data_IF_081389134539
#
_entry.id   IF_081389134539
#
_cell.length_a   1.000
_cell.length_b   1.000
_cell.length_c   1.000
_cell.angle_alpha   90.00
_cell.angle_beta   90.00
_cell.angle_gamma   90.00
#
_symmetry.space_group_name_H-M   'P 1'
#
loop_
_entity.id
_entity.type
_entity.pdbx_description
1 polymer ?
#
# COMPACT_ATOMS: atom_id res chain seq x y z
N UNK A 1 8.38 8.08 11.28
CA UNK A 1 8.94 7.51 10.07
C UNK A 1 8.63 9.30 8.75
N UNK A 2 9.04 8.98 7.65
CA UNK A 2 8.39 10.41 6.91
C UNK A 2 7.50 10.40 6.15
N UNK A 3 7.76 8.71 5.40
CA UNK A 3 6.18 8.25 4.23
C UNK A 3 6.35 6.64 4.90
N UNK A 4 5.65 6.30 5.75
CA UNK A 4 5.55 4.93 5.76
C UNK A 4 3.93 4.13 4.74
N UNK A 5 4.65 3.34 4.53
CA UNK A 5 4.12 2.87 3.53
C UNK A 5 3.78 1.33 3.14
N UNK A 6 2.88 0.98 2.50
CA UNK A 6 2.97 -1.01 2.02
C UNK A 6 3.38 -1.79 3.23
N UNK A 7 2.18 -1.55 4.61
CA UNK A 7 2.13 -2.45 5.56
C UNK A 7 2.17 -4.15 5.63
N UNK A 8 2.13 -5.25 5.61
CA UNK A 8 1.90 -6.19 5.50
C UNK A 8 2.60 -7.25 6.90
N UNK A 9 1.54 -8.15 7.06
CA UNK A 9 1.92 -9.13 8.12
C UNK A 9 2.41 -10.15 7.56
N UNK A 10 3.78 -10.85 8.32
CA UNK A 10 4.46 -11.84 7.80
C UNK A 10 3.84 -12.65 8.95
N UNK A 11 2.98 -14.15 8.52
CA UNK A 11 2.68 -14.66 9.97
C UNK A 11 3.57 -15.49 10.29
N UNK A 12 4.48 -16.24 9.29
CA UNK A 12 5.40 -17.34 9.85
C UNK A 12 6.69 -16.66 11.11
N UNK A 13 6.99 -15.50 10.37
CA UNK A 13 7.79 -14.69 11.89
C UNK A 13 6.80 -13.40 12.58
N UNK A 14 5.62 -13.44 12.32
CA UNK A 14 4.76 -12.91 13.57
C UNK A 14 5.24 -11.58 13.24
N UNK A 15 5.38 -11.22 12.33
CA UNK A 15 5.79 -9.46 11.97
C UNK A 15 5.41 -8.93 11.38
N UNK A 16 5.31 -7.61 11.65
CA UNK A 16 4.90 -6.43 10.79
C UNK A 16 6.23 -5.92 9.64
N UNK A 17 6.38 -5.49 8.45
CA UNK A 17 6.94 -4.94 7.92
C UNK A 17 5.99 -3.70 7.10
N UNK A 18 7.02 -2.83 6.63
CA UNK A 18 6.82 -1.56 6.16
C UNK A 18 7.83 -0.77 5.34
N UNK A 19 7.97 0.31 4.66
CA UNK A 19 9.12 0.98 3.96
C UNK A 19 8.74 2.58 4.73
N UNK A 20 10.30 3.14 4.64
CA UNK A 20 9.53 4.85 4.79
C UNK A 20 10.26 5.22 3.60
N UNK A 21 9.66 5.65 2.71
CA UNK A 21 9.96 6.27 1.47
C UNK A 21 11.24 7.06 0.87
N UNK A 22 11.03 8.02 1.82
CA UNK A 22 11.59 9.05 2.28
C UNK A 22 12.77 9.46 3.53
N UNK A 23 12.42 7.90 4.17
CA UNK A 23 13.33 7.46 5.11
C UNK A 23 14.65 6.59 4.30
N UNK A 24 14.18 5.98 3.14
CA UNK A 24 15.22 5.53 2.48
C UNK A 24 15.48 3.78 3.16
N UNK A 25 14.36 2.95 4.07
CA UNK A 25 14.23 1.93 4.77
C UNK A 25 13.10 1.11 4.18
N UNK A 26 13.70 -0.07 4.50
CA UNK A 26 12.43 -1.53 5.17
C UNK A 26 12.87 -1.55 6.58
N UNK A 27 11.81 -2.16 6.73
CA UNK A 27 11.30 -1.83 8.39
C UNK A 27 10.40 -3.26 8.98
N UNK A 28 10.48 -3.67 9.96
CA UNK A 28 10.27 -4.57 10.72
C UNK A 28 10.11 -4.48 11.97
N UNK A 29 9.21 -5.17 12.49
CA UNK A 29 8.90 -5.21 14.09
C UNK A 29 8.04 -6.39 14.39
N UNK A 30 8.41 -7.41 15.43
CA UNK A 30 7.62 -8.26 16.02
C UNK A 30 7.14 -7.51 17.22
N UNK A 31 5.97 -7.55 17.48
CA UNK A 31 5.09 -6.43 17.91
C UNK A 31 5.18 -7.51 19.45
N UNK A 32 5.18 -8.22 19.69
CA UNK A 32 5.08 -9.42 20.60
C UNK A 32 6.38 -9.09 21.43
N UNK A 33 7.51 -9.03 20.91
CA UNK A 33 8.69 -8.84 21.48
C UNK A 33 9.35 -6.93 21.90
N UNK A 34 8.68 -6.49 20.94
CA UNK A 34 9.45 -5.07 20.60
C UNK A 34 10.55 -5.09 19.49
N UNK A 35 11.46 -6.04 19.39
CA UNK A 35 12.07 -5.88 18.44
C UNK A 35 12.06 -5.65 16.92
N UNK A 36 12.89 -4.24 16.80
CA UNK A 36 12.93 -3.57 15.84
C UNK A 36 13.76 -3.87 14.58
N UNK A 37 14.14 -4.04 13.80
CA UNK A 37 14.99 -4.33 12.56
C UNK A 37 14.65 -3.31 11.30
N UNK A 38 15.64 -2.76 10.66
CA UNK A 38 15.73 -1.50 9.39
C UNK A 38 16.67 -1.82 8.47
N UNK A 39 16.59 -1.99 7.14
CA UNK A 39 17.62 -2.09 5.88
C UNK A 39 17.05 -0.64 5.35
N UNK A 40 18.52 0.12 5.33
CA UNK A 40 19.12 1.04 4.30
C UNK A 40 18.86 0.74 3.05
N UNK A 41 18.10 1.93 2.07
CA UNK A 41 17.61 1.47 0.74
C UNK A 41 18.80 2.44 0.04
N UNK A 42 19.54 2.06 -1.42
CA UNK A 42 20.07 2.75 -2.33
C UNK A 42 19.39 4.01 -2.88
N UNK A 43 17.80 3.48 -3.01
CA UNK A 43 17.03 4.31 -3.87
C UNK A 43 15.43 4.15 -2.58
N UNK A 44 14.50 4.97 -3.03
CA UNK A 44 13.20 5.60 -1.97
C UNK A 44 12.30 3.84 -2.39
N UNK A 45 12.52 2.99 -1.19
CA UNK A 45 11.69 2.08 -1.01
C UNK A 45 9.95 1.99 -1.01
N UNK A 46 9.36 1.86 -1.98
CA UNK A 46 7.38 2.43 -1.93
C UNK A 46 6.98 1.15 -1.49
N UNK A 47 7.20 -0.23 -2.26
CA UNK A 47 6.44 -1.71 -1.65
C UNK A 47 7.45 -2.38 -1.78
N UNK A 48 6.53 -3.24 -1.10
CA UNK A 48 7.33 -4.52 -0.52
C UNK A 48 6.32 -6.12 -0.65
N UNK A 49 7.03 -7.45 -0.89
CA UNK A 49 6.46 -8.51 -0.89
C UNK A 49 7.48 -9.58 -0.41
N UNK A 50 7.02 -10.24 0.45
CA UNK A 50 7.84 -11.81 0.80
C UNK A 50 7.97 -12.41 -0.80
N UNK A 51 8.84 -13.14 -0.89
CA UNK A 51 9.08 -14.06 -1.36
C UNK A 51 9.18 -15.22 -1.62
N UNK A 52 9.04 -16.21 0.40
CA UNK A 52 9.49 -16.95 0.70
C UNK A 52 11.13 -16.81 0.96
N UNK A 53 12.11 -17.94 1.79
CA UNK A 53 13.16 -18.28 2.40
C UNK A 53 13.72 -16.90 2.93
N UNK A 54 12.83 -15.84 4.16
CA UNK A 54 13.35 -14.90 4.71
C UNK A 54 14.09 -13.63 3.15
N UNK A 55 13.37 -13.46 2.59
CA UNK A 55 13.65 -12.41 0.99
C UNK A 55 12.40 -11.66 1.63
N UNK A 56 12.86 -10.72 0.79
CA UNK A 56 11.59 -9.59 0.25
C UNK A 56 11.67 -9.11 -1.29
N UNK A 57 10.72 -9.04 -1.77
CA UNK A 57 11.07 -8.17 -3.33
C UNK A 57 10.93 -7.06 -3.06
N UNK A 58 11.17 -5.86 -2.93
CA UNK A 58 11.46 -4.22 -2.68
C UNK A 58 11.03 -3.62 -4.02
N UNK A 59 10.00 -2.80 -4.28
CA UNK A 59 10.51 -1.85 -5.56
C UNK A 59 10.46 -0.48 -5.32
N UNK A 60 11.67 0.34 -5.87
CA UNK A 60 12.32 1.12 -6.06
C UNK A 60 12.10 2.30 -6.68
N UNK A 61 12.09 3.73 -6.65
CA UNK A 61 12.64 4.04 -7.15
C UNK A 61 12.93 4.08 -8.50
N UNK A 62 14.56 3.38 -8.75
CA UNK A 62 15.14 2.56 -9.79
C UNK A 62 15.05 1.19 -10.09
N UNK A 63 13.91 0.38 -9.77
CA UNK A 63 13.39 -0.87 -10.08
C UNK A 63 13.56 -1.60 -9.19
N UNK A 64 13.34 -2.80 -9.38
CA UNK A 64 13.25 -4.01 -8.46
C UNK A 64 14.48 -4.42 -7.58
N UNK A 65 14.82 -4.70 -6.61
CA UNK A 65 15.22 -5.43 -5.54
C UNK A 65 15.22 -6.69 -4.42
N UNK A 66 15.87 -7.71 -4.87
CA UNK A 66 15.56 -8.27 -3.69
C UNK A 66 16.33 -8.51 -2.42
N UNK A 67 16.17 -8.30 -0.89
CA UNK A 67 16.54 -8.15 0.22
C UNK A 67 16.30 -9.22 0.94
N UNK A 68 17.46 -9.70 1.35
CA UNK A 68 17.42 -11.03 2.17
C UNK A 68 17.67 -10.55 3.81
N UNK A 69 16.42 -10.65 4.61
CA UNK A 69 16.44 -10.13 6.07
C UNK A 69 17.09 -10.30 7.04
N UNK A 70 18.18 -11.85 6.60
CA UNK A 70 19.23 -11.96 7.61
C UNK A 70 20.03 -11.59 7.70
N UNK A 71 20.74 -11.61 6.07
CA UNK A 71 21.87 -10.76 5.94
C UNK A 71 21.93 -9.39 5.95
N UNK A 72 21.06 -8.98 5.29
CA UNK A 72 20.71 -7.39 4.51
C UNK A 72 21.35 -7.43 3.45
N UNK A 73 21.80 -8.70 2.39
CA UNK A 73 22.41 -8.35 1.50
C UNK A 73 20.89 -8.33 0.47
N UNK A 74 21.40 -7.54 -0.84
CA UNK A 74 20.48 -6.88 -1.59
C UNK A 74 21.14 -7.35 -3.22
N UNK A 75 20.10 -7.80 -4.23
CA UNK A 75 20.17 -8.03 -5.26
C UNK A 75 19.45 -7.69 -6.64
N UNK A 76 19.54 -6.88 -7.55
CA UNK A 76 19.06 -6.37 -8.69
C UNK A 76 17.92 -7.13 -9.17
N UNK A 77 16.86 -7.23 -9.25
CA UNK A 77 15.86 -8.01 -9.89
C UNK A 77 15.79 -7.58 -11.75
N UNK A 78 15.36 -6.39 -11.61
CA UNK A 78 15.07 -5.67 -12.88
C UNK A 78 15.23 -3.65 -12.62
N UNK A 79 15.38 -3.45 -13.82
CA UNK A 79 15.46 -1.88 -13.71
C UNK A 79 13.91 -1.60 -13.47
N UNK A 80 13.59 -0.04 -13.35
CA UNK A 80 12.63 0.55 -13.80
C UNK A 80 12.51 1.15 -14.95
N UNK A 81 11.31 0.52 -15.99
CA UNK A 81 10.70 0.83 -16.88
C UNK A 81 10.59 1.95 -17.53
N UNK A 82 10.47 3.51 -16.86
CA UNK A 82 10.72 4.68 -16.58
C UNK A 82 11.51 5.39 -16.33
N UNK A 83 10.95 6.64 -17.22
CA UNK A 83 12.10 8.19 -16.51
C UNK A 83 11.95 8.00 -15.08
N UNK A 84 13.39 7.72 -14.16
CA UNK A 84 13.20 7.94 -13.13
C UNK A 84 13.33 9.23 -12.84
N UNK A 85 13.89 10.00 -13.13
CA UNK A 85 13.90 11.93 -13.08
C UNK A 85 12.41 12.18 -12.50
N UNK A 86 10.98 11.34 -13.12
CA UNK A 86 9.54 11.88 -12.94
C UNK A 86 8.92 11.09 -12.54
N UNK A 87 9.23 9.80 -12.59
CA UNK A 87 8.42 8.73 -12.16
C UNK A 87 8.92 7.92 -11.29
N UNK A 88 8.12 7.25 -10.51
CA UNK A 88 8.57 5.65 -9.26
C UNK A 88 7.82 5.34 -8.96
N UNK A 89 7.97 3.35 -8.97
CA UNK A 89 6.72 2.76 -8.22
C UNK A 89 6.43 3.79 -6.58
N UNK A 90 5.22 3.40 -6.90
CA UNK A 90 4.46 3.56 -5.53
C UNK A 90 3.60 2.57 -4.48
N UNK A 91 2.02 2.63 -4.77
CA UNK A 91 2.16 1.47 -4.04
C UNK A 91 1.74 0.10 -4.83
N UNK A 92 2.25 -1.10 -3.55
CA UNK A 92 1.85 -2.68 -4.62
C UNK A 92 1.72 -3.54 -3.37
N UNK A 93 0.76 -4.46 -3.87
CA UNK A 93 0.53 -5.73 -3.69
C UNK A 93 0.66 -6.94 -4.43
N UNK A 94 0.95 -8.24 -3.85
CA UNK A 94 0.74 -9.45 -3.97
C UNK A 94 -0.34 -10.02 -4.32
N UNK A 95 -0.74 -10.41 -5.74
CA UNK A 95 -2.07 -10.66 -5.77
C UNK A 95 -2.46 -12.66 -4.96
N UNK A 96 -3.67 -12.92 -5.33
CA UNK A 96 -3.74 -14.16 -4.89
C UNK A 96 -3.05 -15.24 -5.38
N UNK A 97 -2.10 -15.13 -6.77
CA UNK A 97 -1.98 -16.16 -7.63
C UNK A 97 -0.34 -16.01 -7.11
N UNK A 98 0.55 -14.75 -6.15
CA UNK A 98 1.26 -14.73 -6.03
C UNK A 98 2.23 -14.09 -7.07
N UNK A 99 1.26 -13.08 -7.84
CA UNK A 99 2.21 -12.45 -8.58
C UNK A 99 2.49 -10.51 -7.91
N UNK A 100 3.42 -10.05 -7.95
CA UNK A 100 3.34 -8.42 -7.07
C UNK A 100 3.16 -7.52 -8.37
N UNK A 101 1.60 -7.08 -8.50
CA UNK A 101 1.35 -5.49 -9.00
C UNK A 101 2.07 -4.47 -7.99
N UNK A 102 2.50 -3.60 -9.35
CA UNK A 102 3.40 -2.57 -8.47
C UNK A 102 2.98 -1.06 -9.40
N UNK A 103 2.18 0.08 -8.77
CA UNK A 103 1.79 0.79 -9.36
C UNK A 103 2.64 2.26 -9.68
N UNK A 104 2.78 3.44 -10.61
CA UNK A 104 3.34 4.07 -10.30
C UNK A 104 2.90 5.68 -9.84
N UNK A 105 3.89 5.84 -9.60
CA UNK A 105 3.33 8.09 -9.62
C UNK A 105 3.98 9.09 -10.04
N UNK A 106 3.26 8.99 -10.98
CA UNK A 106 3.75 10.27 -12.04
C UNK A 106 3.95 11.97 -11.16
N UNK A 107 5.04 12.11 -10.92
CA UNK A 107 5.69 13.11 -10.31
C UNK A 107 5.13 14.78 -10.83
N UNK A 108 5.05 14.98 -12.14
CA UNK A 108 4.66 15.93 -12.55
C UNK A 108 3.21 16.59 -12.50
N UNK A 109 2.44 15.20 -12.69
CA UNK A 109 1.11 15.06 -12.03
C UNK A 109 0.42 16.37 -13.10
N UNK A 110 0.72 16.62 -13.68
CA UNK A 110 -0.01 17.43 -15.38
C UNK A 110 -0.68 16.60 -16.09
N UNK A 111 -0.90 15.91 -16.01
CA UNK A 111 -1.90 14.30 -16.85
C UNK A 111 -1.97 12.99 -16.17
N UNK A 112 -2.41 12.49 -16.24
CA UNK A 112 -3.05 11.50 -15.59
C UNK A 112 -1.88 10.03 -16.84
N UNK A 113 -0.66 10.02 -16.09
CA UNK A 113 0.19 9.10 -16.91
C UNK A 113 1.11 8.51 -15.94
N UNK A 114 0.83 7.74 -14.76
CA UNK A 114 1.09 6.40 -14.26
C UNK A 114 0.51 5.68 -14.52
N UNK A 115 1.20 4.34 -14.16
CA UNK A 115 1.21 3.27 -14.46
C UNK A 115 1.20 1.98 -13.89
N UNK A 116 0.26 0.86 -14.18
CA UNK A 116 0.51 -0.40 -13.59
C UNK A 116 1.29 -1.69 -13.90
N UNK A 117 2.48 -2.09 -13.28
CA UNK A 117 3.24 -2.94 -13.11
C UNK A 117 3.28 -4.02 -12.48
N UNK A 118 3.20 -5.48 -13.57
CA UNK A 118 3.25 -7.02 -12.65
C UNK A 118 4.37 -7.14 -12.66
N UNK A 119 5.04 -7.80 -11.36
CA UNK A 119 6.12 -8.26 -11.50
C UNK A 119 5.82 -9.79 -11.37
N UNK A 120 5.72 -10.97 -12.35
CA UNK A 120 5.67 -12.21 -11.99
C UNK A 120 7.18 -13.50 -12.88
N UNK A 121 7.84 -14.00 -11.84
CA UNK A 121 8.87 -14.67 -12.41
C UNK A 121 10.10 -13.98 -12.32
N UNK A 122 10.19 -13.05 -11.59
CA UNK A 122 11.35 -12.06 -11.70
C UNK A 122 11.28 -11.13 -13.17
N UNK A 123 10.31 -11.40 -13.95
CA UNK A 123 9.99 -10.36 -15.13
C UNK A 123 8.67 -9.61 -15.06
N UNK A 124 8.85 -8.43 -15.46
CA UNK A 124 8.48 -7.01 -15.39
C UNK A 124 7.40 -6.99 -16.86
N UNK A 125 6.15 -6.72 -16.29
CA UNK A 125 5.14 -6.79 -17.50
C UNK A 125 4.80 -4.99 -17.10
N UNK A 126 3.88 -4.10 -18.40
CA UNK A 126 2.72 -3.57 -17.87
C UNK A 126 1.80 -3.75 -17.84
N UNK A 127 0.71 -3.95 -17.11
CA UNK A 127 -0.32 -4.23 -17.23
C UNK A 127 -1.46 -3.14 -18.07
N UNK A 128 -1.20 -2.25 -17.70
CA UNK A 128 -1.85 -1.10 -18.42
C UNK A 128 -1.37 0.72 -18.10
N UNK A 129 -1.15 1.66 -18.75
CA UNK A 129 -0.69 2.31 -18.86
C UNK A 129 -1.77 3.84 -18.74
N UNK A 130 -1.81 5.20 -18.00
CA UNK A 130 -2.51 5.97 -18.35
C UNK A 130 -4.02 5.97 -16.79
N UNK A 131 -4.62 7.08 -17.12
CA UNK A 131 -6.03 7.28 -16.54
C UNK A 131 -5.81 7.39 -15.11
N UNK A 132 -4.94 7.12 -14.14
CA UNK A 132 -4.43 7.62 -12.55
C UNK A 132 -2.79 8.71 -13.00
N UNK A 133 -3.13 9.43 -12.15
CA UNK A 133 -1.83 10.09 -11.65
C UNK A 133 -1.01 9.32 -10.46
N UNK A 134 -1.56 9.19 -9.50
CA UNK A 134 -0.68 8.27 -8.37
C UNK A 134 -1.93 6.92 -8.12
N UNK A 135 -0.67 5.73 -7.82
CA UNK A 135 -1.32 4.89 -7.95
C UNK A 135 -1.63 4.08 -6.72
N UNK A 136 -2.20 3.72 -6.17
CA UNK A 136 -2.33 3.17 -4.33
C UNK A 136 -3.48 2.34 -4.55
N UNK A 137 -4.29 1.67 -3.16
CA UNK A 137 -5.22 1.27 -2.91
C UNK A 137 -5.53 -0.07 -2.91
N UNK A 138 -4.38 -0.88 -3.89
CA UNK A 138 -4.72 -2.25 -4.54
C UNK A 138 -5.00 -3.43 -3.58
N UNK A 139 -6.06 -4.32 -3.86
CA UNK A 139 -6.24 -5.02 -2.93
C UNK A 139 -7.23 -5.92 -3.31
N UNK A 140 -7.33 -7.33 -3.12
CA UNK A 140 -8.55 -8.03 -3.48
C UNK A 140 -9.73 -9.12 -2.77
N UNK A 141 -10.42 -9.01 -2.99
CA UNK A 141 -11.48 -10.22 -2.15
C UNK A 141 -11.42 -11.59 -2.10
N UNK A 142 -12.00 -11.68 -0.83
CA UNK A 142 -11.06 -12.83 -0.70
C UNK A 142 -11.77 -14.29 -1.45
N UNK A 143 -12.41 -14.53 -2.79
CA UNK A 143 -12.64 -14.99 -3.62
C UNK A 143 -11.60 -14.94 -4.84
N UNK A 144 -10.97 -13.68 -5.37
CA UNK A 144 -10.12 -13.21 -5.80
C UNK A 144 -10.91 -13.18 -7.73
N UNK A 145 -11.90 -12.39 -7.27
CA UNK A 145 -12.57 -12.59 -8.46
C UNK A 145 -13.18 -10.75 -8.63
N UNK A 146 -12.99 -9.78 -7.35
CA UNK A 146 -12.59 -8.40 -7.31
C UNK A 146 -11.37 -7.75 -7.21
N UNK A 147 -10.62 -7.18 -8.04
CA UNK A 147 -9.72 -6.29 -7.13
C UNK A 147 -10.06 -4.65 -7.38
N UNK A 148 -9.70 -3.64 -6.29
CA UNK A 148 -9.79 -2.95 -5.52
C UNK A 148 -8.77 -1.60 -6.20
N UNK A 149 -8.38 -0.54 -6.79
CA UNK A 149 -7.15 0.17 -6.98
C UNK A 149 -8.38 1.72 -6.60
N UNK A 150 -6.79 2.65 -6.26
CA UNK A 150 -7.54 4.31 -5.75
C UNK A 150 -6.23 4.78 -6.59
N UNK A 151 -7.05 5.97 -7.11
CA UNK A 151 -6.10 6.72 -7.58
C UNK A 151 -6.17 8.13 -6.92
N UNK A 152 -5.36 8.26 -6.12
CA UNK A 152 -4.86 9.25 -5.07
C UNK A 152 -5.01 11.03 -5.77
N UNK A 153 -4.66 11.06 -6.34
CA UNK A 153 -4.91 12.04 -7.15
C UNK A 153 -6.20 13.01 -7.28
N UNK A 154 -6.78 12.01 -7.90
CA UNK A 154 -8.04 12.00 -8.78
C UNK A 154 -9.48 11.73 -7.07
N UNK A 155 -9.41 11.75 -6.60
CA UNK A 155 -9.69 11.02 -5.13
C UNK A 155 -10.62 9.88 -5.52
N UNK A 156 -10.28 9.35 -6.06
CA UNK A 156 -11.14 8.17 -6.80
C UNK A 156 -10.49 6.60 -6.72
N UNK A 157 -11.65 6.13 -5.77
CA UNK A 157 -11.33 4.19 -6.04
C UNK A 157 -12.43 3.90 -7.18
N UNK A 158 -11.32 2.99 -7.59
CA UNK A 158 -12.19 1.91 -8.76
C UNK A 158 -12.11 0.76 -8.52
N UNK A 159 -12.60 0.15 -9.16
CA UNK A 159 -13.80 -1.51 -8.81
C UNK A 159 -13.08 -2.25 -10.04
N UNK A 160 -12.48 -3.78 -10.60
CA UNK A 160 -12.56 -4.48 -11.65
C UNK A 160 -12.98 -5.97 -11.08
N UNK A 161 -13.29 -6.82 -12.24
CA UNK A 161 -13.55 -7.90 -12.32
C UNK A 161 -12.10 -8.17 -12.65
N UNK A 162 -11.59 -9.27 -12.07
CA UNK A 162 -10.14 -9.71 -11.77
C UNK A 162 -10.53 -11.64 -11.91
N UNK A 163 -9.20 -12.14 -13.02
CA UNK A 163 -9.36 -13.25 -12.80
C UNK A 163 -8.38 -13.90 -12.08
N UNK A 164 -8.30 -14.49 -10.82
CA UNK A 164 -6.94 -14.83 -10.26
C UNK A 164 -6.23 -16.13 -10.65
N UNK A 165 -6.53 -17.03 -11.81
CA UNK A 165 -5.97 -17.45 -12.45
C UNK A 165 -5.51 -17.26 -13.71
N UNK A 166 -5.59 -16.07 -14.59
CA UNK A 166 -4.94 -15.62 -15.09
C UNK A 166 -4.01 -14.03 -15.39
N UNK A 167 -4.48 -13.39 -14.37
CA UNK A 167 -4.17 -11.93 -13.84
C UNK A 167 -4.90 -11.16 -14.66
N UNK A 168 -5.81 -11.18 -15.43
CA UNK A 168 -6.47 -10.66 -16.05
C UNK A 168 -7.40 -9.34 -15.26
N UNK A 169 -7.67 -8.25 -15.86
CA UNK A 169 -8.38 -7.70 -15.27
C UNK A 169 -9.51 -6.83 -16.34
N UNK A 170 -10.51 -7.05 -16.32
CA UNK A 170 -11.85 -6.34 -16.73
C UNK A 170 -13.14 -5.45 -16.24
N UNK A 171 -13.67 -4.88 -16.98
CA UNK A 171 -14.70 -4.50 -16.19
C UNK A 171 -14.45 -2.92 -15.13
N UNK A 172 -13.56 -2.21 -15.35
CA UNK A 172 -13.30 -1.09 -14.35
C UNK A 172 -14.64 -0.41 -14.71
N UNK A 173 -14.71 0.13 -12.99
CA UNK A 173 -15.45 1.13 -12.70
C UNK A 173 -15.65 1.74 -11.79
N UNK A 174 -16.13 3.01 -11.80
CA UNK A 174 -16.12 3.88 -10.84
C UNK A 174 -16.56 3.31 -9.10
N UNK A 175 -15.88 3.39 -8.37
CA UNK A 175 -16.60 2.63 -7.53
C UNK A 175 -17.08 3.66 -6.43
N UNK A 176 -16.53 5.07 -5.88
CA UNK A 176 -16.64 5.62 -4.80
C UNK A 176 -15.57 6.92 -5.64
N UNK A 177 -16.14 8.50 -5.88
CA UNK A 177 -15.53 9.63 -5.14
C UNK A 177 -15.27 10.77 -4.60
N UNK A 178 -14.44 10.91 -3.66
CA UNK A 178 -14.81 12.23 -3.14
C UNK A 178 -13.98 13.75 -3.29
N UNK A 179 -14.32 14.29 -2.67
CA UNK A 179 -13.82 15.83 -2.57
C UNK A 179 -12.58 15.73 -3.14
N UNK A 180 -12.03 16.88 -4.22
CA UNK A 180 -10.76 17.70 -4.55
C UNK A 180 -10.72 18.49 -3.38
N UNK A 181 -11.68 19.43 -3.66
CA UNK A 181 -11.37 20.68 -2.84
C UNK A 181 -11.24 20.83 -1.14
N UNK A 182 -9.58 21.04 -1.30
CA UNK A 182 -9.40 21.29 0.50
C UNK A 182 -9.67 21.89 1.71
N UNK A 183 -10.76 23.07 1.12
CA UNK A 183 -11.35 24.22 1.50
C UNK A 183 -12.66 23.21 1.97
N UNK A 184 -13.52 22.66 1.37
CA UNK A 184 -14.81 21.75 1.56
C UNK A 184 -14.73 21.29 2.57
N UNK A 185 -16.23 21.45 3.16
CA UNK A 185 -16.48 20.75 4.68
C UNK A 185 -16.43 19.59 5.00
N UNK A 186 -16.67 18.54 3.17
CA UNK A 186 -16.51 17.31 2.97
C UNK A 186 -15.38 16.90 2.13
N UNK A 187 -14.09 17.47 2.25
CA UNK A 187 -12.69 16.87 1.61
C UNK A 187 -12.55 15.54 2.14
N UNK A 188 -12.54 15.33 3.76
CA UNK A 188 -12.39 14.30 3.93
C UNK A 188 -10.93 13.47 4.01
N UNK A 189 -10.08 13.92 3.22
CA UNK A 189 -9.20 13.34 2.47
C UNK A 189 -9.15 12.81 1.37
N UNK A 190 -8.16 12.03 1.05
CA UNK A 190 -7.83 11.53 -0.59
C UNK A 190 -7.07 9.68 -0.23
N UNK A 191 -7.71 9.04 -1.00
CA UNK A 191 -7.51 7.38 -0.91
C UNK A 191 -6.11 6.82 -1.21
N UNK A 192 -5.36 6.46 -0.15
CA UNK A 192 -4.06 5.87 -0.26
C UNK A 192 -4.17 4.25 -0.31
N UNK A 193 -3.33 3.71 0.45
CA UNK A 193 -3.02 2.34 0.76
C UNK A 193 -3.82 2.00 1.34
N UNK A 194 -4.57 0.47 1.20
CA UNK A 194 -5.82 -0.21 1.64
C UNK A 194 -5.58 -1.91 1.75
N UNK A 195 -6.85 -2.06 2.32
CA UNK A 195 -6.83 -3.59 2.63
C UNK A 195 -7.90 -4.04 2.70
N UNK A 196 -8.26 -5.31 2.22
CA UNK A 196 -9.58 -6.37 1.98
C UNK A 196 -9.87 -6.87 3.51
N UNK A 197 -11.07 -6.52 4.02
CA UNK A 197 -11.16 -7.91 5.18
C UNK A 197 -12.02 -9.36 4.60
N UNK A 198 -12.23 -10.69 5.35
CA UNK A 198 -12.34 -11.58 5.65
C UNK A 198 -13.09 -11.64 4.79
N UNK A 199 -14.73 -10.28 4.85
CA UNK A 199 -15.85 -10.25 4.36
C UNK A 199 -15.77 -9.83 3.01
N UNK A 200 -14.66 -9.26 2.44
CA UNK A 200 -14.48 -8.62 1.10
C UNK A 200 -14.77 -7.08 1.23
N UNK A 201 -14.83 -6.51 2.28
CA UNK A 201 -14.96 -5.24 2.94
C UNK A 201 -13.72 -4.33 2.65
N UNK A 202 -13.09 -3.65 1.85
CA UNK A 202 -12.23 -2.60 1.46
C UNK A 202 -12.16 -1.73 2.48
N UNK A 203 -11.17 -1.60 3.21
CA UNK A 203 -10.46 -0.65 4.39
C UNK A 203 -9.55 0.11 3.83
N UNK A 204 -9.77 1.64 3.64
CA UNK A 204 -8.68 2.52 3.20
C UNK A 204 -8.30 3.87 3.95
N UNK A 205 -7.25 3.53 3.56
CA UNK A 205 -6.55 5.34 4.89
C UNK A 205 -6.97 6.41 3.95
N UNK A 206 -7.48 7.65 4.62
CA UNK A 206 -7.78 8.66 4.26
C UNK A 206 -7.08 9.59 4.27
N UNK A 207 -5.64 9.91 3.34
CA UNK A 207 -4.73 10.73 3.29
C UNK A 207 -5.27 12.13 3.48
N UNK A 208 -4.23 12.77 4.95
CA UNK A 208 -4.63 14.45 4.83
C UNK A 208 -6.34 14.06 5.50
N UNK A 209 -7.50 13.14 5.56
CA UNK A 209 -8.50 12.95 6.25
C UNK A 209 -8.33 12.85 7.87
N UNK A 210 -6.77 11.87 8.50
CA UNK A 210 -7.12 11.61 9.70
C UNK A 210 -8.18 10.45 9.89
N UNK A 211 -8.23 9.62 8.64
CA UNK A 211 -9.39 8.61 9.05
C UNK A 211 -8.81 7.39 8.14
N UNK A 212 -9.73 6.29 8.46
CA UNK A 212 -10.31 5.31 7.90
C UNK A 212 -11.39 4.75 7.26
N UNK A 213 -11.96 3.82 6.28
CA UNK A 213 -12.87 4.05 6.27
C UNK A 213 -12.98 2.44 5.63
N UNK A 214 -14.14 1.83 6.40
CA UNK A 214 -14.41 0.23 5.55
C UNK A 214 -15.82 0.83 4.80
N UNK A 215 -15.49 0.21 3.47
CA UNK A 215 -16.49 0.15 2.18
C UNK A 215 -16.86 -1.07 2.25
N UNK A 216 -18.23 -1.30 1.50
CA UNK A 216 -18.47 -2.28 0.38
C UNK A 216 -18.15 -2.79 -0.39
N UNK A 217 -18.35 -3.95 -1.45
CA UNK A 217 -17.78 -4.28 -2.45
C UNK A 217 -18.39 -3.17 -3.57
N UNK A 218 -19.78 -2.72 -2.85
CA UNK A 218 -20.27 -2.18 -3.83
C UNK A 218 -20.38 -0.11 -3.71
N UNK A 219 -19.20 -0.07 -2.72
CA UNK A 219 -18.97 1.49 -2.96
C UNK A 219 -20.01 1.78 -1.20
N UNK A 220 -20.32 1.44 -0.44
CA UNK A 220 -21.37 1.41 0.59
C UNK A 220 -20.47 2.10 1.60
N UNK A 221 -20.76 2.90 2.64
CA UNK A 221 -19.60 3.53 3.66
C UNK A 221 -20.17 2.65 4.74
N UNK A 222 -19.72 1.48 5.24
CA UNK A 222 -20.04 0.75 6.50
C UNK A 222 -19.48 1.36 7.38
N UNK A 223 -18.33 1.75 7.75
CA UNK A 223 -17.83 2.37 9.13
C UNK A 223 -16.75 3.21 8.45
N UNK A 224 -16.56 4.45 9.77
CA UNK A 224 -15.41 5.56 9.59
C UNK A 224 -15.17 5.08 11.02
N UNK A 225 -13.29 5.37 11.10
CA UNK A 225 -12.91 5.49 12.28
C UNK A 225 -11.67 6.90 12.45
N UNK A 226 -12.03 7.83 13.24
CA UNK A 226 -10.96 9.03 12.83
C UNK A 226 -9.61 7.83 13.81
N UNK A 227 -9.08 8.60 13.56
CA UNK A 227 -7.59 8.71 13.81
C UNK A 227 -6.37 10.20 14.33
N UNK A 228 -5.78 9.68 15.45
CA UNK A 228 -5.20 10.64 16.38
C UNK A 228 -4.11 11.46 15.39
N UNK A 229 -4.14 11.05 14.45
CA UNK A 229 -2.99 11.61 13.29
C UNK A 229 -3.53 12.22 11.80
N UNK A 230 -3.25 12.89 11.13
CA UNK A 230 -3.48 13.25 10.18
C UNK A 230 -3.11 12.84 8.43
N UNK A 231 -1.85 12.25 8.28
CA UNK A 231 -2.22 11.62 7.12
C UNK A 231 -1.43 10.06 7.17
N UNK A 232 -2.36 9.16 7.41
CA UNK A 232 -2.33 7.93 7.33
C UNK A 232 -2.51 7.63 6.19
N UNK A 233 -1.53 6.29 5.68
CA UNK A 233 -1.03 5.94 4.09
C UNK A 233 -1.58 4.37 3.59
N UNK A 234 -1.41 3.74 4.35
CA UNK A 234 -1.44 2.51 4.57
C UNK A 234 -2.30 1.42 5.61
N UNK A 235 -3.12 0.56 5.50
CA UNK A 235 -3.17 -0.39 6.44
C UNK A 235 -2.80 -2.07 6.08
N UNK A 236 -2.54 -2.76 7.26
CA UNK A 236 -2.81 -3.97 7.17
C UNK A 236 -3.56 -4.94 8.20
N UNK A 237 -3.80 -5.52 8.10
CA UNK A 237 -4.21 -6.67 9.03
C UNK A 237 -3.44 -8.05 9.73
N UNK A 238 -3.01 -8.25 11.14
CA UNK A 238 -1.68 -8.98 11.24
C UNK A 238 -2.28 -9.45 12.79
N UNK A 239 -1.52 -10.11 13.16
CA UNK A 239 -1.75 -10.43 14.50
C UNK A 239 -2.04 -11.95 14.19
N UNK A 240 -1.83 -13.11 15.09
CA UNK A 240 -2.10 -14.49 15.00
C UNK A 240 -3.56 -14.74 14.69
N UNK A 241 -4.37 -13.92 14.85
CA UNK A 241 -6.03 -14.27 14.27
C UNK A 241 -6.47 -13.17 13.18
N UNK A 242 -5.39 -12.46 12.41
CA UNK A 242 -5.47 -11.53 11.91
C UNK A 242 -6.90 -10.46 12.08
N UNK A 243 -6.99 -10.18 13.25
CA UNK A 243 -8.06 -8.83 14.01
C UNK A 243 -7.12 -8.13 14.51
N UNK A 244 -5.90 -7.51 14.29
CA UNK A 244 -5.32 -6.47 14.50
C UNK A 244 -4.71 -5.31 13.21
N UNK A 245 -5.42 -4.25 12.93
CA UNK A 245 -5.08 -3.77 12.11
C UNK A 245 -4.37 -2.99 12.23
N UNK A 246 -3.09 -2.98 11.48
CA UNK A 246 -2.03 -1.77 11.36
C UNK A 246 -2.31 -0.91 10.71
N UNK A 247 -1.44 0.49 11.09
CA UNK A 247 -2.00 1.91 10.17
C UNK A 247 -0.77 2.19 10.26
N UNK A 248 -0.19 2.53 9.12
CA UNK A 248 1.46 3.58 8.47
C UNK A 248 0.73 4.84 8.34
N UNK A 249 1.43 5.94 8.63
CA UNK A 249 1.53 7.19 8.36
C UNK A 249 2.58 7.80 8.05
N UNK A 250 2.63 9.01 7.62
CA UNK A 250 3.35 10.33 6.76
C UNK A 250 3.48 11.46 7.77
N UNK A 251 4.43 11.63 8.37
CA UNK A 251 5.03 13.34 8.95
C UNK A 251 5.69 14.27 7.64
N UNK A 252 5.93 13.65 6.50
CA UNK A 252 6.71 14.26 5.93
C UNK A 252 5.94 15.66 5.22
N UNK A 253 6.78 17.06 5.48
CA UNK A 253 5.77 18.08 4.67
C UNK A 253 5.11 18.57 5.61
N UNK A 254 4.74 17.60 6.94
CA UNK A 254 3.90 18.37 8.21
C UNK A 254 4.74 19.43 8.94
N UNK A 255 4.04 20.16 8.96
CA UNK A 255 4.31 22.02 9.90
C UNK A 255 4.80 21.58 11.57
N UNK A 256 5.26 22.27 12.20
CA UNK A 256 6.27 21.94 13.77
C UNK A 256 4.67 21.59 14.30
N UNK A 257 3.96 23.02 14.14
CA UNK A 257 2.63 23.01 15.15
C UNK A 257 1.95 21.48 14.57
N UNK A 258 1.33 21.32 13.42
CA UNK A 258 0.61 20.12 13.37
C UNK A 258 1.23 19.06 14.15
N UNK A 259 2.35 19.06 13.85
CA UNK A 259 3.13 17.39 14.20
C UNK A 259 2.96 17.58 16.07
N UNK A 260 3.09 18.68 16.65
CA UNK A 260 2.77 19.36 17.74
C UNK A 260 1.24 19.12 18.49
N UNK A 261 0.31 19.02 17.51
CA UNK A 261 -1.16 18.63 17.85
C UNK A 261 -1.12 17.24 17.73
N UNK A 262 -0.51 16.42 16.75
CA UNK A 262 -0.77 15.30 16.12
C UNK A 262 0.48 14.48 16.33
N UNK A 263 0.84 14.09 17.85
CA UNK A 263 2.13 13.61 17.88
C UNK A 263 2.26 12.13 17.48
N UNK A 264 1.16 11.51 16.81
CA UNK A 264 1.20 10.27 16.63
C UNK A 264 1.58 10.22 14.95
N UNK A 265 0.89 11.41 14.49
CA UNK A 265 1.86 11.40 12.95
C UNK A 265 3.07 11.24 12.64
N UNK A 266 3.21 10.09 11.31
CA UNK A 266 4.99 9.58 11.17
C UNK A 266 5.13 8.45 12.11
N UNK A 267 3.83 7.56 12.72
CA UNK A 267 4.36 6.27 13.81
C UNK A 267 3.31 5.09 12.66
N UNK A 268 3.89 3.86 13.26
CA UNK A 268 3.14 2.72 13.05
C UNK A 268 1.38 2.77 14.64
N UNK A 269 0.49 2.93 13.75
CA UNK A 269 -0.87 2.86 15.14
C UNK A 269 -1.02 1.02 14.69
N UNK A 270 -1.80 0.56 15.85
CA UNK A 270 -2.33 -0.57 15.75
C UNK A 270 -4.33 -0.85 16.57
N UNK A 271 -5.04 -1.44 16.34
CA UNK A 271 -5.82 -1.81 16.86
C UNK A 271 -6.70 -2.57 16.55
N UNK A 272 -7.44 -2.89 17.72
CA UNK A 272 -8.24 -4.28 17.32
C UNK A 272 -9.44 -4.58 16.73
N UNK A 273 -9.49 -5.36 15.79
CA UNK A 273 -11.24 -5.31 14.99
C UNK A 273 -11.87 -6.47 15.18
N UNK A 274 -13.45 -6.03 14.73
CA UNK A 274 -14.27 -7.40 15.35
C UNK A 274 -14.22 -8.14 13.82
N UNK A 275 -14.01 -8.12 12.75
CA UNK A 275 -13.58 -8.98 11.53
C UNK A 275 -12.05 -9.14 11.28
N UNK A 276 -12.15 -10.61 11.07
CA UNK A 276 -10.91 -10.94 10.31
C UNK A 276 -9.96 -10.00 9.00
N UNK A 277 -8.63 -10.19 9.20
CA UNK A 277 -7.98 -10.04 7.54
C UNK A 277 -8.06 -11.66 6.69
N UNK A 278 -7.44 -11.58 5.85
CA UNK A 278 -7.03 -12.02 4.63
C UNK A 278 -5.39 -12.60 5.39
N UNK A 279 -4.95 -13.42 5.21
CA UNK A 279 -3.83 -14.29 4.38
C UNK A 279 -3.03 -12.80 3.30
N UNK A 280 -2.09 -12.30 3.51
CA UNK A 280 -1.42 -11.58 2.64
C UNK A 280 -0.91 -12.83 1.72
N UNK A 281 -1.14 -12.97 0.52
CA UNK A 281 0.06 -14.13 -0.68
C UNK A 281 1.20 -13.41 -0.65
N UNK A 282 2.15 -14.58 -0.83
CA UNK A 282 3.52 -14.49 -0.65
C UNK A 282 3.85 -14.23 -2.49
N UNK A 283 4.76 -13.54 -2.58
CA UNK A 283 4.82 -13.31 -3.95
C UNK A 283 5.96 -14.91 -4.61
N UNK A 284 5.63 -15.29 -5.83
CA UNK A 284 5.95 -16.63 -6.21
C UNK A 284 6.88 -16.31 -7.26
N UNK A 285 7.75 -16.80 -7.53
CA UNK A 285 8.83 -16.79 -8.56
C UNK A 285 8.40 -18.13 -9.72
#
# INVERSE_FOLDING_TARGET
MQVGECPFWHDVESALYWVDINGMTVNRVHPASGKFSSWTMASEPSAIAADGDNNLVVATRLGFVRLNTTSGEMTDICPAPYDTAITRFNDGRVDPAGRFWVGTMYEPRDKPAAEMYVLERDRLRLAWSGNMTNSNGLAWTPDGRTMFHADTTSHRIDVYDFDAATGEVANGRNLVTFSTDKTSPDYGGRPDGAAVDAEGNYWVAMFEGGRLLKLSPTGELLREIELPLRCPTAVAFGGADLHTLYVTSASHGRSAAELEQYPLTGKVLCMRMDVAGQVQAEYKR
#
